data_IF_707647170587
#
_entry.id   IF_707647170587
#
_cell.length_a   1.000
_cell.length_b   1.000
_cell.length_c   1.000
_cell.angle_alpha   90.00
_cell.angle_beta   90.00
_cell.angle_gamma   90.00
#
_symmetry.space_group_name_H-M   'P 1'
#
loop_
_entity.id
_entity.type
_entity.pdbx_description
1 polymer ?
#
# COMPACT_ATOMS: atom_id res chain seq x y z
N UNK A 1 6.03 28.37 -0.98
CA UNK A 1 6.26 27.91 -2.08
C UNK A 1 6.33 26.78 -1.90
N UNK A 2 5.05 26.02 -2.18
CA UNK A 2 4.32 24.81 -1.27
C UNK A 2 5.23 23.52 -1.67
N UNK A 3 5.76 23.07 -0.40
CA UNK A 3 6.06 21.16 -0.67
C UNK A 3 5.19 20.54 -0.60
N UNK A 4 4.58 19.63 -2.00
CA UNK A 4 3.82 18.93 -1.89
C UNK A 4 4.45 17.45 -1.38
N UNK A 5 3.76 16.39 -0.20
CA UNK A 5 4.01 15.17 0.66
C UNK A 5 3.45 14.36 -0.80
N UNK A 6 4.74 13.62 -1.39
CA UNK A 6 4.26 12.09 -1.65
C UNK A 6 4.45 11.05 -1.11
N UNK A 7 3.39 10.28 -0.71
CA UNK A 7 3.29 8.80 -0.01
C UNK A 7 3.92 7.81 -1.47
N UNK A 8 5.31 7.82 -1.60
CA UNK A 8 5.68 6.83 -2.94
C UNK A 8 5.96 5.71 -2.12
N UNK A 9 5.40 4.43 -2.26
CA UNK A 9 5.79 3.17 -2.12
C UNK A 9 6.63 3.12 -3.86
N UNK A 10 7.92 2.74 -3.75
CA UNK A 10 8.80 2.56 -4.84
C UNK A 10 9.17 4.38 -5.82
N UNK A 11 10.31 4.13 -5.64
CA UNK A 11 11.34 5.90 -6.18
C UNK A 11 10.57 6.57 -7.61
N UNK A 12 10.88 7.89 -7.72
CA UNK A 12 10.97 8.53 -9.30
C UNK A 12 10.57 8.33 -10.23
N UNK A 13 9.06 9.56 -9.98
CA UNK A 13 8.08 9.60 -11.40
C UNK A 13 9.51 10.50 -11.93
N UNK A 14 9.58 10.64 -13.42
CA UNK A 14 9.78 11.47 -13.94
C UNK A 14 9.86 11.52 -15.01
N UNK A 15 8.49 12.77 -15.58
CA UNK A 15 7.66 13.14 -16.98
C UNK A 15 8.78 13.83 -17.44
N UNK A 16 8.79 13.11 -18.97
CA UNK A 16 9.38 14.00 -19.44
C UNK A 16 8.26 14.48 -21.04
N UNK A 17 8.41 15.80 -20.95
CA UNK A 17 7.79 16.39 -21.91
C UNK A 17 8.45 16.33 -23.19
N UNK A 18 7.75 15.52 -24.67
CA UNK A 18 8.46 15.71 -25.74
C UNK A 18 7.54 16.53 -26.62
N UNK A 19 8.09 17.84 -26.40
CA UNK A 19 7.97 18.93 -27.42
C UNK A 19 9.02 19.62 -28.22
N UNK A 20 9.46 19.68 -29.43
CA UNK A 20 9.83 20.48 -30.15
C UNK A 20 11.89 20.74 -30.04
N UNK A 21 12.37 20.20 -31.19
CA UNK A 21 13.70 20.17 -32.00
C UNK A 21 14.42 21.58 -31.09
N UNK A 22 15.64 21.45 -30.02
CA UNK A 22 16.46 22.43 -29.47
C UNK A 22 17.39 22.41 -28.55
N UNK A 23 17.22 20.45 -28.16
CA UNK A 23 17.21 20.15 -26.27
C UNK A 23 19.15 19.73 -26.66
N UNK A 24 19.93 19.61 -27.36
CA UNK A 24 21.50 19.33 -27.69
C UNK A 24 22.17 20.36 -27.20
N UNK A 25 21.69 21.68 -27.17
CA UNK A 25 22.77 22.71 -26.50
C UNK A 25 22.96 22.98 -25.40
N UNK A 26 21.63 23.24 -25.25
CA UNK A 26 20.99 24.04 -23.55
C UNK A 26 22.09 23.16 -21.93
N UNK A 27 21.42 21.45 -22.73
CA UNK A 27 21.72 20.68 -21.77
C UNK A 27 23.69 20.92 -21.12
N UNK A 28 24.31 21.07 -22.54
CA UNK A 28 25.70 20.60 -21.66
C UNK A 28 26.23 22.47 -21.46
N UNK A 29 25.62 23.46 -21.34
CA UNK A 29 26.18 24.83 -20.48
C UNK A 29 25.43 24.76 -19.33
N UNK A 30 24.49 24.12 -19.09
CA UNK A 30 23.69 23.42 -17.75
C UNK A 30 24.65 22.60 -17.10
N UNK A 31 25.15 21.57 -17.47
CA UNK A 31 25.82 20.51 -17.01
C UNK A 31 27.13 21.44 -16.13
N UNK A 32 27.93 22.01 -17.04
CA UNK A 32 29.08 23.30 -16.76
C UNK A 32 28.68 23.55 -15.56
N UNK A 33 27.77 24.50 -15.85
CA UNK A 33 27.41 25.65 -14.95
C UNK A 33 27.32 24.57 -12.97
N UNK A 34 26.45 23.44 -13.19
CA UNK A 34 25.95 23.16 -12.51
C UNK A 34 27.39 22.23 -11.58
N UNK A 35 28.32 21.58 -12.06
CA UNK A 35 29.60 20.96 -11.97
C UNK A 35 30.37 22.44 -11.03
N UNK A 36 30.32 23.71 -11.19
CA UNK A 36 30.83 24.78 -10.77
C UNK A 36 30.23 25.02 -9.80
N UNK A 37 28.83 24.85 -9.66
CA UNK A 37 27.84 25.28 -8.17
C UNK A 37 28.31 23.96 -7.25
N UNK A 38 28.54 23.03 -7.45
CA UNK A 38 28.72 21.96 -6.58
C UNK A 38 30.26 21.50 -5.95
N UNK A 39 31.00 21.82 -6.79
CA UNK A 39 32.59 22.54 -6.32
C UNK A 39 32.68 23.29 -5.59
N UNK A 40 31.87 24.77 -5.51
CA UNK A 40 31.70 25.97 -4.95
C UNK A 40 31.22 25.43 -3.31
N UNK A 41 29.90 24.74 -3.38
CA UNK A 41 29.45 24.43 -2.34
C UNK A 41 30.10 23.50 -1.36
N UNK A 42 30.63 22.64 -1.56
CA UNK A 42 31.76 21.31 -1.16
C UNK A 42 33.00 21.84 -0.22
N UNK A 43 33.31 23.40 -0.33
CA UNK A 43 34.44 24.21 -0.16
C UNK A 43 34.03 24.67 0.96
N UNK A 44 32.66 25.41 0.78
CA UNK A 44 32.16 25.76 1.68
C UNK A 44 31.65 25.22 2.96
N UNK A 45 30.84 23.88 2.89
CA UNK A 45 30.22 22.97 3.67
C UNK A 45 31.14 22.57 4.82
N UNK A 46 32.58 21.98 3.84
CA UNK A 46 33.92 21.67 4.85
C UNK A 46 34.25 22.47 5.95
N UNK A 47 34.26 23.76 5.98
CA UNK A 47 34.84 24.50 6.33
C UNK A 47 34.08 25.45 7.74
N UNK A 48 33.08 24.98 7.71
CA UNK A 48 32.48 25.89 8.77
C UNK A 48 31.66 24.24 9.59
N UNK A 49 32.19 23.12 9.24
CA UNK A 49 31.48 21.81 10.17
C UNK A 49 32.32 21.41 11.20
N UNK A 50 33.52 22.17 11.05
CA UNK A 50 34.59 21.69 12.29
C UNK A 50 34.56 22.41 13.38
N UNK A 51 34.13 24.08 12.89
CA UNK A 51 34.09 25.08 14.06
C UNK A 51 32.71 24.57 15.13
N UNK A 52 32.05 24.01 14.34
CA UNK A 52 30.43 24.03 14.97
C UNK A 52 30.41 23.14 15.89
N UNK A 53 30.72 21.96 14.95
CA UNK A 53 31.13 20.35 16.05
C UNK A 53 32.17 20.26 17.30
N UNK A 54 33.02 21.37 17.37
CA UNK A 54 33.97 21.81 18.91
C UNK A 54 32.74 22.59 19.70
N UNK A 55 32.28 23.69 18.92
CA UNK A 55 31.39 24.35 20.20
C UNK A 55 30.08 23.11 21.04
N UNK A 56 29.74 21.67 19.90
CA UNK A 56 29.11 21.41 20.61
C UNK A 56 29.64 20.31 21.95
N UNK A 57 30.25 20.44 21.48
CA UNK A 57 31.13 18.93 22.81
C UNK A 57 31.08 19.55 23.69
N UNK A 58 31.48 21.28 23.88
CA UNK A 58 31.98 22.18 25.27
C UNK A 58 30.30 22.21 25.55
N UNK A 59 29.09 21.75 25.30
CA UNK A 59 27.63 22.56 26.17
C UNK A 59 26.92 20.86 26.14
N UNK A 60 27.22 19.72 26.06
CA UNK A 60 26.48 18.70 25.98
C UNK A 60 26.94 17.91 27.93
N UNK A 61 28.19 18.27 28.63
CA UNK A 61 28.81 18.00 29.69
C UNK A 61 27.50 18.64 31.14
N UNK A 62 26.10 19.01 31.07
CA UNK A 62 25.34 19.09 31.99
C UNK A 62 24.07 18.91 31.62
N UNK A 63 23.16 18.31 32.17
CA UNK A 63 22.34 17.97 32.48
C UNK A 63 21.48 17.06 32.25
N UNK A 64 21.50 15.79 32.71
CA UNK A 64 20.74 14.31 33.03
C UNK A 64 19.89 14.98 34.24
N UNK A 65 18.49 15.06 33.97
CA UNK A 65 17.62 15.31 34.85
C UNK A 65 15.87 15.47 33.92
N UNK A 66 14.98 14.90 33.61
CA UNK A 66 13.12 15.20 34.10
C UNK A 66 13.11 16.82 33.45
N UNK A 67 11.91 16.78 32.18
CA UNK A 67 11.38 17.15 31.97
C UNK A 67 9.97 16.96 30.92
N UNK A 68 8.98 17.36 31.14
CA UNK A 68 7.82 16.56 30.83
C UNK A 68 7.16 17.60 29.59
N UNK A 69 8.08 18.34 28.77
CA UNK A 69 7.90 19.98 28.22
C UNK A 69 8.44 20.05 26.86
N UNK A 70 8.57 18.86 26.12
CA UNK A 70 8.98 18.82 25.01
C UNK A 70 7.73 18.80 23.72
N UNK A 71 6.94 19.36 24.25
CA UNK A 71 5.59 20.12 23.28
C UNK A 71 5.40 21.25 22.98
N UNK A 72 6.78 21.54 22.73
CA UNK A 72 6.38 23.28 21.72
C UNK A 72 8.20 23.95 21.71
N UNK A 73 8.75 23.41 20.20
CA UNK A 73 9.80 24.31 19.83
C UNK A 73 10.31 23.15 18.67
N UNK A 74 9.25 23.10 17.04
CA UNK A 74 9.96 23.15 16.47
C UNK A 74 8.21 23.46 15.11
N UNK A 75 8.36 24.46 14.76
CA UNK A 75 7.23 25.28 13.81
C UNK A 75 7.35 24.50 12.47
N UNK A 76 7.26 23.17 12.25
CA UNK A 76 7.00 22.63 11.49
C UNK A 76 5.49 22.90 10.71
N UNK A 77 4.68 23.01 9.58
CA UNK A 77 3.58 22.97 9.43
C UNK A 77 2.88 21.56 9.96
N UNK A 78 1.32 21.98 10.75
CA UNK A 78 0.57 21.13 11.40
C UNK A 78 0.42 19.54 10.45
N UNK A 79 0.81 18.93 11.33
CA UNK A 79 0.64 17.23 10.63
C UNK A 79 -0.76 17.23 9.88
N UNK A 80 -1.14 16.60 8.61
CA UNK A 80 -2.36 16.64 8.65
C UNK A 80 -3.11 16.52 9.39
N UNK A 81 -4.08 17.31 9.79
CA UNK A 81 -5.75 17.16 10.82
C UNK A 81 -5.94 15.46 10.12
N UNK A 82 -6.25 14.29 10.71
CA UNK A 82 -6.59 13.21 10.69
C UNK A 82 -8.20 13.38 10.20
N UNK A 83 -8.61 13.24 9.56
CA UNK A 83 -10.38 13.36 9.20
C UNK A 83 -11.13 12.76 10.30
N UNK A 84 -12.00 13.75 10.55
CA UNK A 84 -12.64 13.19 11.95
C UNK A 84 -14.21 12.15 11.83
N UNK A 85 -13.63 11.17 11.78
CA UNK A 85 -15.18 10.20 11.81
C UNK A 85 -16.60 10.40 11.84
N UNK A 86 -17.30 10.49 11.05
CA UNK A 86 -18.54 11.29 11.38
C UNK A 86 -19.84 10.25 11.87
N UNK A 87 -19.29 9.15 11.89
CA UNK A 87 -20.43 8.21 12.45
C UNK A 87 -20.25 8.28 14.16
N UNK A 88 -21.59 7.67 14.35
CA UNK A 88 -21.81 7.41 15.84
C UNK A 88 -21.15 6.88 16.46
N UNK A 89 -20.32 5.79 16.41
CA UNK A 89 -19.46 4.69 17.11
C UNK A 89 -18.10 4.97 16.11
N UNK A 90 -16.77 5.23 16.83
CA UNK A 90 -15.72 4.81 16.10
C UNK A 90 -15.41 3.64 15.29
N UNK A 91 -14.63 3.94 14.45
CA UNK A 91 -13.95 2.53 13.26
C UNK A 91 -13.78 1.34 13.76
N UNK A 92 -12.86 1.41 15.07
CA UNK A 92 -12.67 0.30 15.58
C UNK A 92 -13.36 -0.90 16.18
N UNK A 93 -14.57 0.13 16.75
CA UNK A 93 -15.62 -0.57 17.53
C UNK A 93 -16.70 -1.29 16.42
N UNK A 94 -16.90 -0.60 15.23
CA UNK A 94 -17.34 -1.45 14.27
C UNK A 94 -16.79 -2.35 13.68
N UNK A 95 -15.52 -2.47 13.33
CA UNK A 95 -15.06 -3.22 13.16
C UNK A 95 -14.30 -4.58 14.26
N UNK A 96 -14.90 -4.50 15.46
CA UNK A 96 -14.48 -5.28 16.49
C UNK A 96 -13.13 -5.45 17.04
N UNK A 97 -12.37 -4.51 16.91
CA UNK A 97 -10.74 -4.42 16.88
C UNK A 97 -10.99 -3.57 18.86
N UNK A 98 -10.70 -4.92 19.34
CA UNK A 98 -10.32 -4.47 21.24
C UNK A 98 -8.91 -5.05 21.68
N UNK A 99 -8.76 -5.91 20.94
CA UNK A 99 -7.18 -6.37 21.13
C UNK A 99 -6.05 -6.32 19.92
N UNK A 100 -5.04 -6.08 20.95
CA UNK A 100 -3.69 -6.31 20.06
C UNK A 100 -3.71 -6.65 19.03
N UNK A 101 -3.84 -7.90 18.89
CA UNK A 101 -3.87 -8.87 17.81
C UNK A 101 -4.73 -8.61 16.95
N UNK A 102 -6.24 -8.73 17.05
CA UNK A 102 -7.06 -7.87 16.18
C UNK A 102 -6.71 -6.92 15.42
N UNK A 103 -6.10 -6.26 16.10
CA UNK A 103 -5.46 -5.01 15.11
C UNK A 103 -4.53 -5.00 14.11
N UNK A 104 -3.50 -5.79 14.62
CA UNK A 104 -2.94 -6.64 13.90
C UNK A 104 -3.15 -7.54 12.71
N UNK A 105 -4.33 -8.58 12.60
CA UNK A 105 -5.18 -9.15 12.13
C UNK A 105 -5.74 -8.32 11.13
N UNK A 106 -6.78 -7.08 11.34
CA UNK A 106 -6.83 -6.32 10.61
C UNK A 106 -5.81 -5.39 9.50
N UNK A 107 -4.94 -5.18 10.20
CA UNK A 107 -4.15 -3.94 9.43
C UNK A 107 -2.72 -5.22 8.50
N UNK A 108 -3.12 -6.53 8.20
CA UNK A 108 -2.39 -7.09 7.59
C UNK A 108 -3.57 -7.52 5.91
N UNK A 109 -4.92 -6.64 6.18
CA UNK A 109 -4.94 -6.78 5.11
C UNK A 109 -4.75 -5.32 4.36
N UNK A 110 -3.90 -4.82 4.88
CA UNK A 110 -3.28 -3.22 3.99
C UNK A 110 -2.17 -3.46 4.15
N UNK A 111 -1.53 -4.13 4.48
CA UNK A 111 0.48 -4.29 4.70
C UNK A 111 0.37 -5.55 4.19
N UNK A 112 1.12 -5.88 2.79
CA UNK A 112 1.60 -7.18 2.30
C UNK A 112 2.17 -7.97 3.29
N UNK A 113 1.67 -9.49 3.05
CA UNK A 113 2.22 -10.65 4.41
C UNK A 113 3.47 -10.53 4.81
N UNK A 114 4.62 -10.26 3.45
CA UNK A 114 5.90 -10.54 4.35
C UNK A 114 6.78 -9.30 4.95
N UNK A 115 5.93 -8.32 4.65
CA UNK A 115 6.74 -6.97 5.01
C UNK A 115 5.56 -7.20 6.55
N UNK A 116 4.18 -7.66 6.96
CA UNK A 116 3.66 -7.78 8.38
C UNK A 116 4.39 -8.66 9.57
N UNK A 117 4.45 -9.96 8.59
CA UNK A 117 5.62 -11.06 9.03
C UNK A 117 7.01 -10.70 9.60
N UNK A 118 7.89 -10.07 9.29
CA UNK A 118 8.86 -8.83 9.33
C UNK A 118 8.87 -8.34 10.55
N UNK A 119 7.61 -7.30 10.32
CA UNK A 119 7.44 -6.56 11.38
C UNK A 119 7.15 -6.91 12.78
N UNK A 120 6.30 -7.95 12.30
CA UNK A 120 6.13 -9.04 14.15
C UNK A 120 7.15 -9.49 14.39
N UNK A 121 7.73 -10.02 13.81
CA UNK A 121 9.10 -10.79 14.16
C UNK A 121 10.08 -10.32 14.79
N UNK A 122 10.38 -9.44 14.09
CA UNK A 122 11.27 -8.72 14.48
C UNK A 122 10.91 -7.42 15.65
N UNK A 123 9.88 -7.74 16.36
CA UNK A 123 9.37 -6.82 17.57
C UNK A 123 8.61 -5.64 17.42
N UNK A 124 8.67 -5.08 15.47
CA UNK A 124 8.06 -3.65 15.89
C UNK A 124 6.33 -3.40 16.38
N UNK A 125 6.72 -2.68 17.36
CA UNK A 125 5.30 -2.06 18.53
C UNK A 125 4.16 -2.06 17.64
N UNK A 126 4.33 -1.16 16.43
CA UNK A 126 3.28 -0.29 15.31
C UNK A 126 3.14 -0.49 13.95
N UNK A 127 3.18 -1.73 13.40
CA UNK A 127 2.89 -1.89 12.27
C UNK A 127 2.27 -1.45 11.37
N UNK A 128 1.08 -1.74 11.66
CA UNK A 128 -0.29 -0.67 11.41
C UNK A 128 -0.28 1.13 10.79
N UNK A 129 0.74 1.57 11.52
CA UNK A 129 1.30 2.73 11.38
C UNK A 129 2.83 2.44 10.57
N UNK A 130 2.80 1.84 9.83
CA UNK A 130 4.28 1.72 8.90
C UNK A 130 3.81 2.86 7.60
N UNK A 131 2.81 2.60 6.95
CA UNK A 131 2.36 4.16 6.23
C UNK A 131 1.49 5.17 6.85
N UNK A 132 2.15 5.49 7.79
CA UNK A 132 1.67 6.90 8.94
C UNK A 132 0.32 6.44 9.11
N UNK A 133 0.14 7.26 10.65
CA UNK A 133 -1.10 7.25 11.62
C UNK A 133 -2.42 7.71 10.51
N UNK A 134 -2.42 9.04 9.29
CA UNK A 134 -3.21 9.22 8.84
C UNK A 134 -3.88 8.21 7.87
N UNK A 135 -2.91 7.46 6.96
CA UNK A 135 -3.05 6.33 5.99
C UNK A 135 -3.67 4.94 6.97
N UNK A 136 -3.53 5.19 8.43
CA UNK A 136 -4.43 3.54 9.12
C UNK A 136 -5.70 4.16 9.10
N UNK A 137 -5.71 5.73 9.97
CA UNK A 137 -6.78 6.12 10.25
C UNK A 137 -7.86 6.51 8.95
N UNK A 138 -7.68 7.08 8.38
CA UNK A 138 -8.71 6.83 6.35
C UNK A 138 -9.06 5.45 6.21
N UNK A 139 -7.52 4.34 6.46
CA UNK A 139 -8.42 3.15 6.20
C UNK A 139 -9.34 2.41 7.04
N UNK A 140 -8.89 3.00 8.42
CA UNK A 140 -10.65 2.32 9.43
C UNK A 140 -11.44 2.49 8.78
N UNK A 141 -11.81 3.98 8.82
CA UNK A 141 -12.52 4.88 8.07
C UNK A 141 -13.22 4.13 7.05
N UNK A 142 -12.51 4.18 5.67
CA UNK A 142 -12.84 3.72 5.10
C UNK A 142 -13.59 2.12 5.10
N UNK A 143 -12.78 1.00 5.96
CA UNK A 143 -12.86 0.08 6.09
C UNK A 143 -14.28 -0.19 6.79
N UNK A 144 -14.81 0.54 7.94
CA UNK A 144 -16.24 0.47 8.43
C UNK A 144 -17.05 1.38 7.77
N UNK A 145 -16.98 1.94 6.66
CA UNK A 145 -17.25 2.59 5.80
C UNK A 145 -17.99 1.17 4.61
N UNK A 146 -17.62 0.28 4.38
CA UNK A 146 -17.89 -0.95 3.65
C UNK A 146 -18.63 -1.94 4.50
N UNK A 147 -17.95 -2.14 5.92
CA UNK A 147 -18.37 -3.21 6.48
C UNK A 147 -20.61 -2.91 6.89
N UNK A 148 -20.68 -0.94 6.67
CA UNK A 148 -21.83 -0.39 7.08
C UNK A 148 -22.78 -0.35 5.54
N UNK A 149 -22.06 -0.27 4.69
CA UNK A 149 -22.72 -0.63 3.51
C UNK A 149 -22.98 -2.07 3.30
N UNK A 150 -23.04 -3.05 4.01
CA UNK A 150 -23.52 -4.28 3.93
C UNK A 150 -23.82 -5.08 2.68
N UNK A 151 -25.57 -5.58 3.10
CA UNK A 151 -25.79 -5.92 2.07
C UNK A 151 -26.23 -5.19 0.63
N UNK A 152 -26.44 -4.10 0.54
CA UNK A 152 -26.72 -2.82 -0.18
C UNK A 152 -25.66 -3.46 -1.73
N UNK A 153 -26.23 -3.15 -2.58
CA UNK A 153 -25.58 -3.09 -4.04
C UNK A 153 -24.35 -2.13 -4.62
N UNK A 154 -23.69 -3.07 -5.44
CA UNK A 154 -22.31 -2.15 -6.05
C UNK A 154 -23.39 -0.49 -6.74
N UNK A 155 -22.88 -0.01 -6.33
CA UNK A 155 -22.80 1.25 -7.22
C UNK A 155 -21.65 2.42 -7.55
N UNK A 156 -21.77 2.91 -8.65
CA UNK A 156 -20.62 3.95 -8.62
C UNK A 156 -20.26 4.88 -8.05
N UNK A 157 -21.28 5.48 -6.99
CA UNK A 157 -20.92 6.11 -5.68
C UNK A 157 -20.70 5.27 -4.86
N UNK A 158 -21.13 3.91 -4.05
CA UNK A 158 -20.60 3.35 -3.18
C UNK A 158 -18.67 3.43 -3.83
N UNK A 159 -18.18 3.02 -4.56
CA UNK A 159 -17.10 3.09 -4.96
C UNK A 159 -16.48 4.36 -5.13
N UNK A 160 -17.04 5.80 -5.54
CA UNK A 160 -16.05 6.86 -5.35
C UNK A 160 -16.30 7.44 -3.95
N UNK A 161 -17.21 7.62 -2.87
CA UNK A 161 -17.43 7.76 -1.47
C UNK A 161 -16.65 6.42 -0.72
N UNK A 162 -16.16 5.54 -1.04
CA UNK A 162 -14.90 4.59 -0.83
C UNK A 162 -13.92 5.29 -0.64
N UNK A 163 -13.56 5.94 -1.97
CA UNK A 163 -11.88 6.41 -2.53
C UNK A 163 -12.55 7.50 -1.80
N UNK A 164 -13.39 8.53 -1.44
CA UNK A 164 -13.47 9.91 -0.71
C UNK A 164 -13.01 9.26 0.82
N UNK A 165 -13.29 7.82 1.27
CA UNK A 165 -12.98 7.82 2.62
C UNK A 165 -11.49 7.02 2.52
N UNK A 166 -10.71 6.33 2.02
CA UNK A 166 -9.18 6.38 1.78
C UNK A 166 -8.36 6.96 1.39
N UNK A 167 -8.69 8.97 0.38
CA UNK A 167 -8.27 9.42 0.14
C UNK A 167 -8.55 10.98 0.09
N UNK A 168 -9.08 11.57 1.20
CA UNK A 168 -9.83 12.59 1.60
C UNK A 168 -9.23 13.69 0.46
N UNK A 169 -8.03 14.02 0.64
CA UNK A 169 -7.61 15.36 -0.42
C UNK A 169 -7.93 14.80 -1.86
N UNK A 170 -8.12 13.55 -2.63
CA UNK A 170 -8.51 13.47 -4.17
C UNK A 170 -10.15 13.36 -4.01
N UNK A 171 -10.53 13.08 -3.15
CA UNK A 171 -12.26 13.41 -3.17
C UNK A 171 -13.14 12.75 -4.10
N UNK A 172 -12.52 11.44 -4.23
CA UNK A 172 -13.49 10.27 -5.31
C UNK A 172 -13.29 10.85 -6.61
N UNK A 173 -12.21 12.02 -6.68
CA UNK A 173 -12.26 12.10 -8.53
C UNK A 173 -11.81 11.11 -9.38
N UNK A 174 -12.29 10.72 -10.29
CA UNK A 174 -11.62 10.02 -11.45
C UNK A 174 -10.56 10.64 -12.20
N UNK A 175 -9.33 10.14 -12.68
CA UNK A 175 -8.19 10.91 -13.01
C UNK A 175 -8.83 11.03 -14.26
N UNK A 176 -8.33 12.55 -15.22
CA UNK A 176 -8.11 12.37 -16.26
C UNK A 176 -7.02 12.04 -17.29
N UNK A 177 -6.20 11.77 -16.55
CA UNK A 177 -4.71 11.22 -17.44
C UNK A 177 -4.74 10.08 -18.18
N UNK A 178 -3.74 9.37 -19.14
CA UNK A 178 -3.54 7.93 -19.24
C UNK A 178 -2.67 7.49 -18.42
N UNK A 179 -2.88 6.46 -17.94
CA UNK A 179 -2.29 5.62 -16.49
C UNK A 179 -1.32 4.68 -17.78
N UNK A 180 0.36 4.21 -16.80
CA UNK A 180 0.63 2.62 -16.93
C UNK A 180 1.08 2.50 -15.91
N UNK A 181 1.72 1.28 -15.86
CA UNK A 181 1.65 0.22 -14.40
C UNK A 181 3.36 -0.07 -14.66
N UNK A 182 4.14 -0.79 -14.29
CA UNK A 182 5.59 -1.09 -14.62
C UNK A 182 5.82 -2.31 -13.10
N UNK A 183 6.80 -3.06 -13.86
CA UNK A 183 7.30 -4.41 -12.95
C UNK A 183 8.49 -3.68 -12.56
N UNK A 184 9.08 -4.16 -11.44
CA UNK A 184 10.56 -3.77 -11.18
C UNK A 184 11.41 -4.83 -11.55
N UNK A 185 11.00 -5.95 -11.92
CA UNK A 185 11.08 -7.26 -12.40
C UNK A 185 10.87 -7.78 -13.58
N UNK A 186 11.45 -9.16 -14.43
CA UNK A 186 10.63 -9.33 -15.54
C UNK A 186 9.45 -10.11 -15.01
N UNK A 187 8.14 -9.89 -16.25
CA UNK A 187 7.19 -10.71 -16.47
C UNK A 187 7.13 -11.81 -17.08
N UNK A 188 7.22 -12.84 -16.26
CA UNK A 188 6.39 -14.75 -16.89
C UNK A 188 5.64 -14.40 -17.85
N UNK A 189 5.52 -16.14 -18.76
CA UNK A 189 5.23 -15.84 -19.99
C UNK A 189 3.87 -15.74 -19.40
N UNK A 190 3.41 -16.45 -18.52
CA UNK A 190 2.07 -16.76 -18.06
C UNK A 190 1.25 -15.30 -17.51
N UNK A 191 2.17 -14.47 -16.64
CA UNK A 191 1.66 -13.01 -16.37
C UNK A 191 1.62 -12.48 -17.50
N UNK A 192 2.59 -12.36 -18.43
CA UNK A 192 2.18 -11.66 -20.28
C UNK A 192 0.57 -12.27 -20.70
N UNK A 193 0.55 -14.01 -20.52
CA UNK A 193 -1.28 -14.02 -21.11
C UNK A 193 -1.88 -13.56 -20.61
N UNK A 194 -1.80 -13.66 -18.89
CA UNK A 194 -3.02 -13.10 -18.32
C UNK A 194 -3.32 -11.66 -18.49
N UNK A 195 -2.61 -10.65 -18.55
CA UNK A 195 -2.02 -9.31 -18.86
C UNK A 195 -2.86 -9.69 -20.68
N UNK A 196 -2.51 -10.03 -21.63
CA UNK A 196 -3.38 -10.29 -22.75
C UNK A 196 -4.77 -10.21 -22.57
N UNK A 197 -4.71 -11.23 -21.98
CA UNK A 197 -6.35 -11.34 -21.46
C UNK A 197 -7.04 -10.73 -21.17
N UNK A 198 -6.84 -9.49 -20.20
CA UNK A 198 -7.33 -8.66 -19.75
C UNK A 198 -7.96 -7.18 -20.50
N UNK A 199 -9.27 -7.12 -20.78
CA UNK A 199 -9.53 -5.74 -21.93
C UNK A 199 -9.13 -4.65 -21.43
N UNK A 200 -8.79 -4.61 -20.06
CA UNK A 200 -8.70 -2.88 -19.71
C UNK A 200 -7.68 -2.48 -19.71
N UNK A 201 -6.31 -3.64 -19.99
CA UNK A 201 -4.96 -3.14 -19.76
C UNK A 201 -4.51 -3.23 -21.35
N UNK A 202 -3.52 -3.45 -21.58
CA UNK A 202 -2.27 -3.38 -22.82
C UNK A 202 -0.61 -3.66 -22.47
N UNK A 203 -0.52 -5.22 -22.83
CA UNK A 203 0.83 -5.33 -22.12
C UNK A 203 2.10 -4.55 -23.20
N UNK A 204 2.72 -3.79 -22.22
CA UNK A 204 4.29 -3.00 -23.27
C UNK A 204 4.85 -3.75 -23.90
N UNK A 205 5.85 -3.60 -24.36
CA UNK A 205 7.52 -4.20 -24.40
C UNK A 205 8.17 -3.12 -24.67
N UNK A 206 9.69 -3.40 -24.28
CA UNK A 206 10.90 -2.29 -23.80
C UNK A 206 11.08 -1.54 -25.23
N UNK A 207 10.57 -1.36 -26.01
CA UNK A 207 11.07 -0.02 -26.93
C UNK A 207 10.91 0.84 -26.93
N UNK A 208 10.01 1.75 -25.79
CA UNK A 208 10.22 3.09 -25.58
C UNK A 208 11.07 3.24 -24.07
N UNK A 209 12.40 3.85 -24.46
CA UNK A 209 12.84 4.36 -23.12
C UNK A 209 12.39 5.81 -22.33
N UNK A 210 12.32 5.56 -21.16
CA UNK A 210 12.73 5.16 -19.97
C UNK A 210 11.44 4.07 -19.38
N UNK A 211 11.21 3.36 -20.02
CA UNK A 211 10.49 2.17 -19.66
C UNK A 211 11.79 1.06 -19.18
N UNK A 212 12.54 0.81 -18.21
CA UNK A 212 13.56 -0.01 -18.00
C UNK A 212 12.99 -1.19 -18.06
N UNK A 213 11.91 -1.40 -17.40
CA UNK A 213 11.17 -2.63 -17.37
C UNK A 213 9.79 -2.69 -18.32
N UNK A 214 9.05 -4.24 -18.20
CA UNK A 214 7.82 -4.27 -18.78
C UNK A 214 6.84 -3.92 -18.08
N UNK A 215 5.58 -3.57 -18.56
CA UNK A 215 4.51 -2.59 -18.21
C UNK A 215 3.45 -2.74 -18.69
N UNK A 216 2.24 -1.53 -18.56
CA UNK A 216 0.85 -1.91 -18.98
C UNK A 216 0.46 -0.41 -19.15
N UNK A 217 -0.13 -0.45 -20.19
CA UNK A 217 -0.90 0.88 -19.97
C UNK A 217 -2.95 0.65 -19.85
N UNK A 218 -3.31 1.22 -18.83
CA UNK A 218 -4.93 1.08 -18.96
C UNK A 218 -5.43 1.91 -19.83
N UNK A 219 -6.46 1.00 -20.58
CA UNK A 219 -7.42 1.17 -21.49
C UNK A 219 -8.02 2.71 -21.57
N UNK A 220 -8.85 1.99 -20.18
CA UNK A 220 -9.79 2.79 -19.94
C UNK A 220 -9.63 4.60 -19.31
N UNK A 221 -9.75 5.74 -20.41
CA UNK A 221 -9.21 7.03 -20.03
C UNK A 221 -10.53 7.92 -20.54
N UNK A 222 -10.37 9.11 -19.14
CA UNK A 222 -11.66 10.04 -19.17
C UNK A 222 -12.44 9.64 -18.44
N UNK A 223 -13.21 10.87 -18.10
CA UNK A 223 -14.50 10.08 -17.05
C UNK A 223 -15.74 9.57 -17.52
N UNK A 224 -15.81 9.80 -18.26
CA UNK A 224 -16.71 8.71 -19.18
C UNK A 224 -16.96 8.32 -19.35
N UNK A 225 -15.71 8.00 -19.66
CA UNK A 225 -15.29 6.29 -20.12
C UNK A 225 -15.45 5.43 -18.59
N UNK A 226 -14.73 5.77 -17.58
CA UNK A 226 -14.55 5.58 -16.62
C UNK A 226 -15.57 5.05 -15.64
N UNK A 227 -16.49 6.19 -15.61
CA UNK A 227 -17.80 5.98 -15.44
C UNK A 227 -18.91 4.67 -16.10
N UNK A 228 -18.62 4.84 -17.12
CA UNK A 228 -19.12 3.65 -17.83
C UNK A 228 -18.93 2.12 -17.59
N UNK A 229 -17.23 2.10 -17.54
CA UNK A 229 -16.71 0.93 -16.83
C UNK A 229 -17.29 0.33 -15.62
N UNK A 230 -17.18 1.80 -14.53
CA UNK A 230 -17.28 1.03 -13.26
C UNK A 230 -19.17 1.12 -13.02
N UNK A 231 -19.53 1.68 -14.09
CA UNK A 231 -21.35 1.50 -14.05
C UNK A 231 -21.19 -0.40 -14.32
N UNK A 232 -20.63 -0.68 -15.47
CA UNK A 232 -20.87 -1.97 -16.62
C UNK A 232 -20.11 -2.81 -15.41
N UNK A 233 -18.99 -2.38 -14.40
CA UNK A 233 -18.97 -3.85 -13.63
C UNK A 233 -19.73 -3.87 -12.26
N UNK A 234 -20.43 -2.63 -11.89
CA UNK A 234 -21.35 -2.36 -10.92
C UNK A 234 -23.14 -3.23 -11.32
N UNK A 235 -23.31 -3.40 -13.08
CA UNK A 235 -24.41 -4.29 -13.20
C UNK A 235 -24.04 -5.73 -13.28
N UNK A 236 -23.01 -6.16 -13.62
CA UNK A 236 -22.24 -7.36 -14.38
C UNK A 236 -22.18 -8.01 -12.11
N UNK A 237 -21.43 -7.13 -11.32
CA UNK A 237 -21.35 -7.87 -10.00
C UNK A 237 -22.54 -8.08 -9.33
N UNK A 238 -23.82 -7.57 -9.57
CA UNK A 238 -24.75 -7.50 -9.22
C UNK A 238 -25.56 -8.80 -10.09
N UNK A 239 -25.84 -8.48 -10.65
CA UNK A 239 -26.33 -10.03 -11.75
C UNK A 239 -25.29 -11.42 -11.54
N UNK A 240 -24.79 -11.00 -11.12
CA UNK A 240 -23.85 -12.58 -10.97
C UNK A 240 -23.86 -12.84 -10.13
N UNK A 241 -23.83 -12.08 -8.09
CA UNK A 241 -24.27 -12.44 -7.14
C UNK A 241 -25.85 -12.95 -7.35
N UNK A 242 -26.58 -12.79 -7.96
CA UNK A 242 -27.77 -13.25 -8.16
C UNK A 242 -28.10 -14.79 -9.18
N UNK A 243 -27.21 -15.50 -9.34
CA UNK A 243 -26.56 -16.72 -10.01
C UNK A 243 -26.94 -17.91 -9.11
N UNK A 244 -27.88 -18.64 -9.08
CA UNK A 244 -27.69 -20.00 -8.40
C UNK A 244 -26.16 -20.81 -8.57
N UNK A 245 -25.78 -20.94 -7.19
CA UNK A 245 -24.08 -21.67 -7.01
C UNK A 245 -23.57 -20.84 -7.39
N UNK A 246 -23.43 -18.98 -7.68
CA UNK A 246 -22.22 -18.60 -7.41
C UNK A 246 -20.67 -19.09 -6.82
N UNK A 247 -19.58 -18.68 -7.14
CA UNK A 247 -18.51 -19.03 -6.29
C UNK A 247 -18.26 -17.39 -5.98
N UNK A 248 -18.10 -17.00 -4.52
CA UNK A 248 -18.02 -16.20 -3.64
C UNK A 248 -17.20 -15.32 -3.91
N UNK A 249 -15.80 -16.28 -3.89
CA UNK A 249 -14.64 -15.93 -3.74
C UNK A 249 -14.01 -15.83 -5.54
N UNK A 250 -14.62 -16.18 -6.24
CA UNK A 250 -14.28 -15.81 -7.83
C UNK A 250 -15.06 -14.44 -8.01
N UNK A 251 -16.21 -14.35 -7.56
CA UNK A 251 -17.22 -12.78 -8.03
C UNK A 251 -15.97 -12.04 -7.29
N UNK A 252 -15.56 -12.37 -6.08
CA UNK A 252 -14.90 -11.11 -5.16
C UNK A 252 -13.61 -10.70 -5.91
N UNK A 253 -12.60 -12.24 -6.31
CA UNK A 253 -11.27 -11.68 -6.81
C UNK A 253 -11.65 -11.42 -8.46
N UNK A 254 -12.99 -11.47 -8.98
CA UNK A 254 -12.92 -10.90 -10.71
C UNK A 254 -13.70 -9.66 -10.34
N UNK A 255 -13.95 -8.99 -9.03
CA UNK A 255 -14.64 -7.86 -8.75
C UNK A 255 -13.47 -6.87 -8.44
N UNK A 256 -12.48 -7.52 -7.94
CA UNK A 256 -10.82 -6.84 -7.55
C UNK A 256 -10.10 -6.69 -8.67
N UNK A 257 -10.01 -7.62 -9.05
CA UNK A 257 -9.12 -7.62 -10.64
C UNK A 257 -9.90 -6.62 -11.74
N UNK A 258 -11.40 -6.56 -11.78
CA UNK A 258 -12.32 -5.40 -12.61
C UNK A 258 -11.60 -3.83 -12.45
N UNK A 259 -11.93 -3.79 -10.64
CA UNK A 259 -11.99 -2.21 -10.39
C UNK A 259 -10.11 -1.53 -10.53
N UNK A 260 -8.87 -2.46 -10.18
CA UNK A 260 -8.10 -2.30 -10.36
C UNK A 260 -7.19 -2.07 -11.53
N UNK A 261 -8.15 -2.87 -12.85
CA UNK A 261 -7.68 -2.69 -14.09
C UNK A 261 -8.39 -1.76 -14.73
N UNK A 262 -9.87 -1.41 -14.46
CA UNK A 262 -10.19 0.31 -14.83
C UNK A 262 -9.19 1.23 -14.69
N UNK A 263 -8.80 1.15 -12.96
CA UNK A 263 -7.51 2.15 -12.54
C UNK A 263 -8.29 3.41 -12.57
N UNK A 264 -9.71 3.67 -12.07
CA UNK A 264 -10.57 4.95 -12.02
C UNK A 264 -9.95 6.08 -11.35
N UNK A 265 -8.67 6.09 -10.28
CA UNK A 265 -8.42 7.32 -9.55
C UNK A 265 -7.34 7.78 -9.94
N UNK A 266 -6.32 9.02 -9.33
CA UNK A 266 -4.97 9.55 -9.67
C UNK A 266 -4.12 8.36 -8.57
N UNK A 267 -4.73 7.67 -7.38
CA UNK A 267 -3.81 6.70 -6.79
C UNK A 267 -5.30 6.17 -5.80
N UNK A 268 -4.64 4.92 -4.95
CA UNK A 268 -5.47 4.04 -4.06
C UNK A 268 -6.05 3.18 -4.57
N UNK A 269 -6.21 3.44 -5.82
CA UNK A 269 -6.66 2.33 -6.93
C UNK A 269 -7.00 0.62 -6.31
N UNK A 270 -5.55 0.18 -6.20
CA UNK A 270 -4.99 -1.17 -5.09
C UNK A 270 -5.83 -1.16 -3.81
N UNK A 271 -6.23 -0.16 -3.11
CA UNK A 271 -6.76 -0.15 -2.10
C UNK A 271 -8.08 -0.33 -2.20
N UNK A 272 -8.83 0.60 -2.61
CA UNK A 272 -9.92 0.93 -3.24
C UNK A 272 -10.63 -0.71 -3.42
N UNK A 273 -9.86 -1.24 -4.26
CA UNK A 273 -10.32 -2.49 -5.23
C UNK A 273 -10.23 -4.05 -4.27
N UNK A 274 -9.01 -3.42 -3.58
CA UNK A 274 -9.22 -4.78 -2.17
C UNK A 274 -10.19 -4.83 -1.29
N UNK A 275 -10.44 -3.36 -1.19
CA UNK A 275 -11.84 -3.44 0.10
C UNK A 275 -12.74 -3.87 -0.43
N UNK A 276 -13.32 -3.13 -1.77
CA UNK A 276 -14.44 -4.21 -2.77
C UNK A 276 -14.25 -5.71 -2.46
N UNK A 277 -13.03 -6.51 -2.79
CA UNK A 277 -12.50 -7.75 -2.89
C UNK A 277 -13.39 -7.95 -1.14
N UNK A 278 -12.97 -7.55 -0.10
CA UNK A 278 -13.13 -7.70 1.24
C UNK A 278 -14.56 -7.80 1.33
N UNK A 279 -14.99 -6.58 1.05
CA UNK A 279 -17.19 -6.12 1.47
C UNK A 279 -17.41 -7.30 0.74
N UNK A 280 -16.94 -7.78 -0.78
CA UNK A 280 -18.27 -9.03 -1.32
C UNK A 280 -17.72 -10.18 -0.80
N UNK A 281 -16.79 -10.59 -0.05
CA UNK A 281 -16.33 -11.85 0.50
C UNK A 281 -17.53 -11.93 1.89
N UNK A 282 -17.42 -10.47 2.68
CA UNK A 282 -18.41 -10.46 3.99
C UNK A 282 -19.31 -10.21 3.73
N UNK A 283 -19.90 -9.81 2.28
CA UNK A 283 -21.52 -9.67 2.57
C UNK A 283 -21.86 -11.43 2.18
N UNK A 284 -21.23 -12.23 2.08
CA UNK A 284 -21.55 -13.78 1.58
C UNK A 284 -21.13 -14.68 2.99
N UNK A 285 -20.90 -14.03 4.09
CA UNK A 285 -20.12 -14.24 5.21
C UNK A 285 -19.06 -14.75 5.02
N UNK A 286 -18.15 -14.92 4.54
CA UNK A 286 -16.70 -14.75 4.49
C UNK A 286 -15.71 -14.16 5.08
N UNK A 287 -14.72 -14.83 5.75
CA UNK A 287 -13.89 -13.85 6.20
C UNK A 287 -13.00 -13.16 4.57
N UNK A 288 -12.43 -12.04 4.83
CA UNK A 288 -11.65 -10.95 4.24
C UNK A 288 -10.37 -11.48 4.23
N UNK A 289 -9.17 -11.38 3.13
CA UNK A 289 -8.53 -12.01 2.17
C UNK A 289 -7.01 -11.21 2.69
N UNK A 290 -5.95 -12.28 3.33
CA UNK A 290 -5.14 -11.72 3.41
C UNK A 290 -3.67 -12.50 1.98
N UNK A 291 -3.32 -10.91 1.46
CA UNK A 291 -2.78 -11.12 0.32
C UNK A 291 -1.36 -11.42 0.14
N UNK A 292 -0.39 -12.31 -0.49
CA UNK A 292 0.45 -12.89 -0.20
C UNK A 292 1.65 -11.61 -1.13
N UNK A 293 0.83 -10.99 -2.31
CA UNK A 293 1.33 -9.80 -2.51
C UNK A 293 0.57 -9.10 -3.59
N UNK A 294 0.19 -7.79 -2.79
CA UNK A 294 -0.81 -7.23 -3.81
C UNK A 294 -0.17 -6.71 -5.31
N UNK A 295 0.46 -6.55 -5.58
CA UNK A 295 0.97 -6.87 -7.29
C UNK A 295 0.56 -7.80 -7.64
N UNK A 296 0.22 -9.23 -7.56
CA UNK A 296 0.29 -10.22 -8.21
C UNK A 296 -1.00 -10.27 -9.12
N UNK A 297 -2.22 -9.11 -8.95
CA UNK A 297 -3.43 -9.15 -9.35
C UNK A 297 -3.95 -9.13 -11.10
N UNK A 298 -2.97 -8.02 -11.94
CA UNK A 298 -3.31 -8.25 -13.43
C UNK A 298 -2.40 -8.89 -13.96
N UNK A 299 -1.34 -9.51 -13.16
CA UNK A 299 -0.59 -10.47 -13.73
C UNK A 299 -1.07 -12.03 -13.50
N UNK A 300 -2.04 -12.21 -12.96
CA UNK A 300 -2.23 -13.31 -12.15
C UNK A 300 -3.94 -13.74 -13.63
N UNK A 301 -4.00 -14.70 -13.92
CA UNK A 301 -5.03 -15.40 -14.65
C UNK A 301 -6.33 -15.05 -13.41
N UNK A 302 -7.47 -15.07 -14.00
CA UNK A 302 -8.91 -14.97 -12.65
C UNK A 302 -8.55 -16.05 -12.11
N UNK A 303 -8.98 -17.48 -12.27
CA UNK A 303 -8.64 -18.54 -11.76
C UNK A 303 -7.38 -18.70 -10.54
N UNK A 304 -6.19 -18.56 -10.96
CA UNK A 304 -4.75 -17.98 -10.01
C UNK A 304 -5.32 -17.08 -9.21
N UNK A 305 -6.27 -15.98 -8.87
CA UNK A 305 -5.97 -15.18 -8.12
C UNK A 305 -7.48 -15.50 -7.34
N UNK A 306 -8.19 -16.45 -8.00
CA UNK A 306 -9.28 -16.60 -6.86
C UNK A 306 -9.13 -17.90 -6.49
N UNK A 307 -8.11 -18.41 -6.68
CA UNK A 307 -7.60 -19.52 -5.39
C UNK A 307 -6.36 -18.21 -4.23
N UNK A 308 -5.87 -17.55 -5.03
CA UNK A 308 -5.02 -16.77 -3.89
C UNK A 308 -5.92 -15.70 -2.67
N UNK A 309 -7.13 -15.45 -3.14
CA UNK A 309 -8.35 -14.72 -2.16
C UNK A 309 -8.72 -15.76 -1.70
N UNK A 310 -8.86 -17.30 -1.90
CA UNK A 310 -9.66 -18.22 -1.30
C UNK A 310 -8.41 -18.92 -0.21
N UNK A 311 -7.27 -18.77 -0.46
CA UNK A 311 -6.47 -19.23 0.90
C UNK A 311 -5.96 -17.95 1.81
N UNK A 312 -5.77 -16.80 0.91
CA UNK A 312 -6.04 -15.55 1.87
C UNK A 312 -7.16 -15.34 2.72
N UNK A 313 -8.38 -15.67 2.31
CA UNK A 313 -8.92 -16.14 3.29
C UNK A 313 -9.44 -16.78 4.58
N UNK A 314 -8.68 -18.39 3.92
CA UNK A 314 -8.69 -19.34 4.93
C UNK A 314 -7.50 -19.22 5.90
N UNK A 315 -6.55 -18.31 5.40
CA UNK A 315 -5.51 -17.97 6.11
C UNK A 315 -5.93 -16.60 7.43
N UNK A 316 -6.86 -15.85 6.99
CA UNK A 316 -8.00 -14.86 7.87
C UNK A 316 -8.62 -15.69 8.75
N UNK A 317 -9.39 -16.55 8.49
CA UNK A 317 -9.90 -17.32 8.97
C UNK A 317 -9.73 -18.22 10.38
N UNK A 318 -8.54 -18.83 10.29
CA UNK A 318 -7.55 -19.50 11.00
C UNK A 318 -6.96 -18.33 12.01
N UNK A 319 -6.35 -17.74 11.71
CA UNK A 319 -5.81 -16.71 12.39
C UNK A 319 -6.62 -15.71 13.15
N UNK A 320 -8.07 -15.62 13.25
CA UNK A 320 -8.81 -15.13 13.90
C UNK A 320 -9.44 -16.26 14.86
N UNK A 321 -9.69 -17.62 14.39
CA UNK A 321 -9.70 -18.41 15.56
C UNK A 321 -8.33 -18.57 16.35
N UNK A 322 -7.39 -18.80 15.65
CA UNK A 322 -6.17 -18.14 17.20
C UNK A 322 -6.69 -17.42 17.77
N UNK A 323 -6.53 -16.15 17.43
CA UNK A 323 -6.85 -14.80 17.92
C UNK A 323 -7.54 -15.05 19.56
N UNK A 324 -8.98 -15.74 18.88
CA UNK A 324 -9.97 -16.44 20.60
C UNK A 324 -10.00 -17.31 20.66
N UNK A 325 -8.65 -18.23 20.61
CA UNK A 325 -8.39 -19.34 21.78
C UNK A 325 -7.28 -18.87 22.33
N UNK A 326 -6.30 -17.60 22.36
CA UNK A 326 -5.40 -17.25 22.65
C UNK A 326 -6.33 -16.08 23.69
N UNK A 327 -7.23 -15.69 23.42
CA UNK A 327 -8.15 -14.67 24.07
C UNK A 327 -7.02 -13.29 24.09
N UNK A 328 -8.13 -12.26 25.54
CA UNK A 328 -8.24 -10.34 24.91
C UNK A 328 -6.51 -10.45 25.42
N UNK A 329 -5.51 -11.17 25.74
CA UNK A 329 -4.09 -11.09 26.18
C UNK A 329 -2.94 -11.49 24.80
N UNK A 330 -3.74 -12.05 23.59
CA UNK A 330 -3.44 -12.76 23.00
C UNK A 330 -1.93 -11.84 22.01
N UNK A 331 -0.76 -12.03 22.24
CA UNK A 331 0.19 -11.74 21.52
C UNK A 331 0.26 -12.06 20.13
N UNK A 332 0.24 -10.77 19.73
CA UNK A 332 0.53 -10.69 17.77
C UNK A 332 1.66 -11.39 17.54
N UNK A 333 2.65 -11.97 17.97
CA UNK A 333 3.49 -13.07 17.35
C UNK A 333 3.28 -14.09 16.96
N UNK A 334 2.17 -14.89 18.01
CA UNK A 334 1.88 -15.85 18.08
C UNK A 334 0.21 -16.20 17.60
N UNK A 335 -0.18 -15.36 18.02
CA UNK A 335 -1.28 -15.36 16.78
C UNK A 335 -1.03 -15.42 14.93
N UNK A 336 -0.03 -14.70 14.91
CA UNK A 336 0.16 -15.04 13.81
C UNK A 336 1.38 -16.21 13.43
N UNK A 337 1.95 -16.91 14.24
CA UNK A 337 2.32 -18.23 14.41
C UNK A 337 3.63 -17.81 13.92
N UNK A 338 4.26 -16.98 14.44
CA UNK A 338 5.57 -16.43 14.02
C UNK A 338 6.69 -16.09 15.27
N UNK A 339 6.33 -17.07 16.60
CA UNK A 339 7.12 -17.55 17.40
C UNK A 339 8.41 -18.02 17.08
N UNK A 340 8.51 -18.92 15.94
CA UNK A 340 9.85 -19.59 15.28
C UNK A 340 11.22 -18.83 14.72
N UNK A 341 10.24 -17.92 13.55
CA UNK A 341 11.05 -16.85 12.72
C UNK A 341 11.50 -15.72 13.97
N UNK A 342 10.57 -15.35 14.62
CA UNK A 342 11.17 -14.52 15.53
C UNK A 342 12.38 -14.93 16.62
N UNK A 343 12.29 -16.00 17.18
CA UNK A 343 13.68 -17.00 18.00
C UNK A 343 14.51 -17.01 16.61
N UNK A 344 14.55 -17.42 15.39
CA UNK A 344 15.10 -17.26 14.30
C UNK A 344 16.29 -16.02 14.44
N UNK A 345 15.55 -14.86 14.39
CA UNK A 345 15.83 -13.27 13.80
C UNK A 345 16.66 -13.36 15.01
N UNK A 346 16.58 -13.35 16.46
CA UNK A 346 16.93 -12.89 17.83
C UNK A 346 18.32 -13.75 17.89
N UNK A 347 18.39 -14.93 17.32
CA UNK A 347 19.96 -15.82 17.66
C UNK A 347 20.91 -15.11 16.30
N UNK A 348 20.51 -15.22 15.46
CA UNK A 348 20.96 -14.41 14.12
C UNK A 348 21.48 -12.91 13.91
N UNK A 349 20.62 -12.25 14.74
CA UNK A 349 20.93 -11.00 15.01
C UNK A 349 20.33 -9.83 13.60
N UNK A 350 19.71 -10.61 12.64
CA UNK A 350 19.20 -10.70 10.90
C UNK A 350 18.21 -9.46 11.15
N UNK A 351 18.29 -8.08 10.77
CA UNK A 351 17.23 -7.65 10.52
C UNK A 351 16.66 -6.68 9.12
N UNK A 352 15.47 -6.91 8.87
CA UNK A 352 15.27 -5.63 8.00
C UNK A 352 14.69 -4.30 8.26
N UNK A 353 15.65 -2.85 7.45
CA UNK A 353 15.28 -1.46 8.46
C UNK A 353 14.29 -1.54 8.04
N UNK A 354 12.78 -1.26 8.80
CA UNK A 354 11.44 -0.42 8.01
C UNK A 354 11.49 0.40 8.75
N UNK A 355 11.02 1.40 8.10
CA UNK A 355 11.06 2.99 8.44
C UNK A 355 9.71 3.80 8.11
N UNK A 356 8.89 3.71 9.04
CA UNK A 356 7.60 4.22 9.01
C UNK A 356 7.92 5.60 7.41
N UNK A 357 6.73 5.73 6.89
CA UNK A 357 6.23 6.36 5.79
C UNK A 357 7.67 6.53 4.69
N UNK A 358 8.24 5.74 4.52
CA UNK A 358 9.72 5.33 3.30
C UNK A 358 8.98 4.37 3.20
N UNK A 359 9.33 4.47 1.57
CA UNK A 359 9.46 2.81 0.84
C UNK A 359 10.06 2.21 1.15
N UNK A 360 9.79 0.00 1.61
CA UNK A 360 9.94 -0.57 2.39
C UNK A 360 10.00 -1.74 1.17
N UNK A 361 11.41 -2.28 0.97
CA UNK A 361 12.11 -2.95 0.08
C UNK A 361 11.05 -4.87 0.86
N UNK A 362 10.17 -4.68 0.12
CA UNK A 362 9.23 -6.18 -0.06
C UNK A 362 9.93 -7.36 -0.56
N UNK A 363 10.80 -6.87 -1.22
CA UNK A 363 11.52 -8.04 -1.84
C UNK A 363 12.52 -8.75 -0.60
N UNK A 364 13.12 -7.38 0.05
CA UNK A 364 14.16 -8.43 0.84
C UNK A 364 13.14 -9.01 2.11
N UNK A 365 12.06 -8.44 2.56
CA UNK A 365 10.95 -8.99 3.25
C UNK A 365 10.50 -10.07 2.73
N UNK A 366 10.78 -11.01 1.62
CA UNK A 366 10.27 -11.74 0.58
C UNK A 366 11.02 -13.37 1.24
N UNK A 367 12.91 -12.60 0.47
CA UNK A 367 13.61 -13.33 1.29
C UNK A 367 14.16 -13.49 2.22
N UNK A 368 14.24 -12.88 3.18
CA UNK A 368 14.35 -13.19 4.67
C UNK A 368 13.29 -14.19 5.30
N UNK A 369 12.06 -14.41 4.67
CA UNK A 369 11.14 -15.54 5.30
C UNK A 369 11.53 -16.30 4.50
N UNK A 370 11.41 -16.85 3.33
CA UNK A 370 11.99 -18.07 2.37
C UNK A 370 13.12 -18.43 2.84
N UNK A 371 14.53 -17.54 3.06
CA UNK A 371 15.54 -18.63 3.69
C UNK A 371 15.24 -18.66 5.37
N UNK A 372 14.37 -18.30 6.30
CA UNK A 372 14.11 -18.55 7.27
C UNK A 372 13.09 -20.12 7.48
N UNK A 373 12.02 -19.92 6.35
CA UNK A 373 11.24 -21.01 6.61
C UNK A 373 12.37 -22.24 6.12
N UNK A 374 13.12 -21.82 5.11
CA UNK A 374 14.12 -23.35 4.34
C UNK A 374 14.73 -23.78 5.12
N UNK A 375 15.36 -23.16 6.27
CA UNK A 375 16.13 -23.38 7.71
C UNK A 375 15.32 -24.22 8.11
N UNK A 376 14.27 -24.46 8.40
CA UNK A 376 13.27 -25.20 9.20
C UNK A 376 12.71 -26.41 8.75
N UNK A 377 13.23 -26.71 7.75
CA UNK A 377 12.91 -28.58 6.96
C UNK A 377 14.07 -28.89 6.61
#
# INVERSE_FOLDING_TARGET
MSRRWRCSGSRLWVCVETGGTGTAVFVQAMREQLTAVTKQAAEIVHGEETAAIAALRSKAGTVLADDESAGRLLGGPAAPTAHTWTGNEPPETILGLHTRAQVMQEASLVIDKPLMEVALAQGYSNPEILFGRGAWSDYLDARAFTRLHGDQDLSVDFVTDLHRKLAPSLDGQFTPKRRRGSWDRPVTDSEVAAIEANPHVKFLTSEIVPLKNWGIEYVTNGREAIERELKATADWYNTARQQPGYDPYHLAAELQHRIVSIHPFEDFNGRVSRLLMNWSLERDGLPPSVLEDFNADIGSSIPDWTDAVRGGSDLYAARAQRIAELGDSADPVDAFGLRQIQGQLEASGRSVRLVPGYAMDIQQCRALLAELGAASG
#
